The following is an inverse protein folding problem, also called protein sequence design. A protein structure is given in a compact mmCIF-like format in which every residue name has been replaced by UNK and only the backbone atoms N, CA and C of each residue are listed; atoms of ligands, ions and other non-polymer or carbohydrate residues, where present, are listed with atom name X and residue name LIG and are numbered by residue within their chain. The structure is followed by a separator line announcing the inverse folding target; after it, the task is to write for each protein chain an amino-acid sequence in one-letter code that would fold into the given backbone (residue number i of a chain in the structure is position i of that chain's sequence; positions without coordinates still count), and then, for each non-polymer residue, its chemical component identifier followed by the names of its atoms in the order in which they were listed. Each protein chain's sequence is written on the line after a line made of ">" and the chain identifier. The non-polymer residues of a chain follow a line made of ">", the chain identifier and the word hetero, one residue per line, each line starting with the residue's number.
data_IF_298686241238
#
_entry.id   IF_298686241238
#
_cell.length_a   1.000
_cell.length_b   1.000
_cell.length_c   1.000
_cell.angle_alpha   90.00
_cell.angle_beta   90.00
_cell.angle_gamma   90.00
#
_symmetry.space_group_name_H-M   'P 1'
#
loop_
_entity.id
_entity.type
_entity.pdbx_description
1 polymer ?
#
# COMPACT_ATOMS: atom_id res chain seq x y z
N UNK A 1 6.87 -14.60 -8.84
CA UNK A 1 6.48 -15.43 -9.55
C UNK A 1 6.15 -14.71 -10.60
N UNK A 2 6.34 -14.72 -11.94
CA UNK A 2 6.26 -13.72 -12.93
C UNK A 2 4.97 -13.65 -13.70
N UNK A 3 4.36 -12.15 -13.15
CA UNK A 3 2.82 -11.55 -13.45
C UNK A 3 3.10 -11.29 -15.36
N UNK A 4 2.04 -12.23 -15.79
CA UNK A 4 1.87 -12.13 -17.13
C UNK A 4 0.63 -11.15 -17.80
N UNK A 5 0.13 -10.34 -18.62
CA UNK A 5 -0.72 -9.63 -18.98
C UNK A 5 -0.43 -9.37 -20.28
N UNK A 6 -1.60 -8.33 -21.08
CA UNK A 6 -1.69 -8.19 -22.00
C UNK A 6 -1.47 -6.40 -21.89
N UNK A 7 -0.98 -5.71 -20.38
CA UNK A 7 -0.45 -4.73 -20.29
C UNK A 7 0.99 -4.55 -18.88
N UNK A 8 1.61 -3.64 -19.69
CA UNK A 8 2.88 -3.80 -18.56
C UNK A 8 3.77 -2.30 -18.33
N UNK A 9 3.71 -2.28 -17.60
CA UNK A 9 4.30 -0.43 -17.13
C UNK A 9 5.00 -0.98 -16.04
N UNK A 10 6.20 0.04 -15.74
CA UNK A 10 6.73 0.23 -14.74
C UNK A 10 6.54 1.63 -13.93
N UNK A 11 5.87 2.56 -14.43
CA UNK A 11 4.74 3.59 -13.95
C UNK A 11 3.93 2.93 -12.96
N UNK A 12 4.00 2.78 -11.44
CA UNK A 12 2.76 2.56 -10.51
C UNK A 12 1.76 3.10 -10.76
N UNK A 13 1.50 4.97 -10.99
CA UNK A 13 -0.13 5.33 -11.02
C UNK A 13 -0.35 4.88 -13.07
N UNK A 14 0.20 4.94 -13.64
CA UNK A 14 -0.13 4.18 -14.81
C UNK A 14 -1.01 3.05 -14.43
N UNK A 15 -0.06 2.15 -13.82
CA UNK A 15 -1.51 0.47 -13.37
C UNK A 15 -2.46 1.25 -12.85
N UNK A 16 -2.46 1.84 -11.47
CA UNK A 16 -3.34 2.18 -10.75
C UNK A 16 -4.32 2.77 -11.53
N UNK A 17 -4.41 3.87 -12.65
CA UNK A 17 -5.29 4.22 -13.46
C UNK A 17 -6.09 3.00 -14.53
N UNK A 18 -5.45 2.11 -14.76
CA UNK A 18 -6.10 1.05 -15.79
C UNK A 18 -6.86 -0.01 -14.56
N UNK A 19 -6.07 -0.15 -13.31
CA UNK A 19 -7.17 -1.32 -11.96
C UNK A 19 -8.83 -0.19 -11.82
N UNK A 20 -8.39 1.18 -11.65
CA UNK A 20 -9.32 1.95 -11.37
C UNK A 20 -10.64 2.07 -12.45
N UNK A 21 -10.13 1.64 -14.02
CA UNK A 21 -10.80 1.64 -15.02
C UNK A 21 -11.28 0.79 -15.38
N UNK A 22 -10.96 -0.15 -14.81
CA UNK A 22 -11.50 -2.04 -14.41
C UNK A 22 -10.72 -2.72 -15.63
N UNK A 23 -9.53 -2.82 -16.20
CA UNK A 23 -8.65 -3.38 -17.14
C UNK A 23 -7.98 -4.27 -16.64
N UNK A 24 -8.35 -4.87 -15.51
CA UNK A 24 -7.62 -5.90 -14.77
C UNK A 24 -7.42 -6.00 -12.89
N UNK A 25 -6.99 -6.78 -12.56
CA UNK A 25 -6.64 -6.99 -11.48
C UNK A 25 -4.73 -6.21 -10.93
N UNK A 26 -4.74 -5.33 -9.67
CA UNK A 26 -4.07 -5.13 -9.48
C UNK A 26 -3.65 -5.42 -7.84
N UNK A 27 -2.08 -5.83 -7.59
CA UNK A 27 -1.61 -6.42 -6.66
C UNK A 27 0.06 -4.85 -6.31
N UNK A 28 -0.45 -4.43 -5.03
CA UNK A 28 0.32 -3.30 -4.86
C UNK A 28 -0.18 -3.34 -3.18
N UNK A 29 1.01 -2.31 -2.43
CA UNK A 29 0.47 -2.42 -1.38
C UNK A 29 -0.61 -1.61 -0.55
N UNK A 30 -1.50 -2.01 0.11
CA UNK A 30 -2.58 -0.97 1.12
C UNK A 30 -2.39 0.28 1.12
N UNK A 31 -1.52 0.76 1.35
CA UNK A 31 -0.90 2.24 1.76
C UNK A 31 -0.85 2.86 0.11
N UNK A 32 -0.66 2.33 -1.08
CA UNK A 32 -0.58 3.03 -2.47
C UNK A 32 -1.84 3.24 -2.90
N UNK A 33 -3.08 2.44 -2.14
CA UNK A 33 -4.24 2.00 -2.29
C UNK A 33 -5.77 2.38 -1.63
N UNK A 34 -5.52 2.96 -0.66
CA UNK A 34 -6.14 3.91 0.60
C UNK A 34 -6.84 4.37 0.08
N UNK A 35 -6.97 5.22 -0.96
CA UNK A 35 -7.96 6.73 -1.07
C UNK A 35 -8.85 6.16 -2.14
N UNK A 36 -8.26 4.87 -2.65
CA UNK A 36 -8.95 4.21 -3.91
C UNK A 36 -10.16 3.35 -3.61
N UNK A 37 -9.60 2.64 -2.51
CA UNK A 37 -9.99 1.68 -1.58
C UNK A 37 -11.54 1.83 -0.80
N UNK A 38 -10.90 3.46 0.13
CA UNK A 38 -11.92 4.50 0.77
C UNK A 38 -13.45 4.93 0.01
N UNK A 39 -12.75 4.65 -1.39
CA UNK A 39 -13.78 5.98 -2.14
C UNK A 39 -14.94 4.77 -3.30
N UNK A 40 -14.52 3.21 -2.71
CA UNK A 40 -14.97 2.05 -3.05
C UNK A 40 -14.71 2.51 -4.47
N UNK A 41 -13.86 2.55 -5.37
CA UNK A 41 -13.16 2.83 -6.79
C UNK A 41 -12.61 1.27 -7.09
N UNK A 42 -12.04 0.71 -5.77
CA UNK A 42 -11.03 -0.58 -5.84
C UNK A 42 -11.62 -1.35 -4.79
N UNK A 43 -11.85 -2.61 -4.48
CA UNK A 43 -12.29 -3.32 -3.86
C UNK A 43 -10.99 -4.53 -3.53
N UNK A 44 -10.83 -5.34 -1.97
CA UNK A 44 -10.00 -6.03 -1.89
C UNK A 44 -10.37 -7.48 -2.17
N UNK A 45 -9.96 -8.26 -3.48
CA UNK A 45 -10.42 -9.59 -3.42
C UNK A 45 -9.94 -10.78 -2.57
N UNK A 46 -8.59 -10.79 -2.35
CA UNK A 46 -7.88 -11.33 -1.64
C UNK A 46 -8.04 -11.69 -0.29
N UNK A 47 -8.39 -12.73 0.99
CA UNK A 47 -8.16 -12.49 2.18
C UNK A 47 -6.50 -12.02 2.37
N UNK A 48 -6.14 -11.49 3.86
CA UNK A 48 -4.73 -11.02 4.13
C UNK A 48 -3.64 -12.47 4.05
N UNK A 49 -4.28 -13.46 4.89
CA UNK A 49 -3.49 -14.63 4.45
C UNK A 49 -3.32 -15.02 3.08
N UNK A 50 -3.43 -14.75 2.02
CA UNK A 50 -3.05 -14.32 0.61
C UNK A 50 -2.32 -13.84 0.11
N UNK A 51 -1.59 -12.64 0.79
CA UNK A 51 -0.99 -11.69 0.86
C UNK A 51 0.63 -12.17 1.29
N UNK A 52 1.62 -12.06 0.86
CA UNK A 52 3.27 -11.73 1.75
C UNK A 52 3.06 -10.75 2.35
N UNK A 53 3.36 -10.46 3.48
CA UNK A 53 3.88 -9.68 3.78
C UNK A 53 4.91 -8.61 3.51
N UNK A 54 4.14 -7.55 3.15
CA UNK A 54 5.39 -6.48 2.78
C UNK A 54 5.57 -5.28 3.85
N UNK A 55 6.80 -5.45 4.74
CA UNK A 55 6.90 -4.45 5.44
C UNK A 55 7.86 -3.02 5.03
N UNK A 56 7.69 -2.11 5.10
CA UNK A 56 8.04 -0.53 5.06
C UNK A 56 8.80 -0.44 6.38
N UNK A 57 10.02 0.13 5.44
CA UNK A 57 11.72 0.17 6.19
C UNK A 57 11.53 1.94 5.79
N UNK A 58 12.33 2.39 6.81
CA UNK A 58 13.26 3.38 6.80
C UNK A 58 14.56 3.37 6.66
N UNK A 59 15.25 3.37 5.86
CA UNK A 59 16.75 2.97 5.49
C UNK A 59 17.46 4.11 5.60
N UNK A 60 18.86 4.06 6.87
CA UNK A 60 20.05 5.40 6.32
C UNK A 60 21.03 4.25 5.61
N UNK A 61 21.87 4.79 4.71
CA UNK A 61 22.71 4.79 4.21
C UNK A 61 24.17 4.46 5.15
N UNK A 62 24.57 5.21 6.22
CA UNK A 62 25.13 4.87 7.11
C UNK A 62 24.84 5.18 8.71
N UNK A 63 25.42 4.83 9.79
CA UNK A 63 24.46 4.45 11.05
C UNK A 63 24.93 5.87 11.34
N UNK A 64 25.53 6.64 11.51
CA UNK A 64 25.86 8.40 11.58
C UNK A 64 25.18 9.14 11.09
N UNK A 65 24.05 8.59 10.46
CA UNK A 65 23.28 9.28 9.88
C UNK A 65 21.48 8.77 11.42
N UNK A 66 21.75 7.96 11.70
CA UNK A 66 20.58 7.45 13.09
C UNK A 66 20.81 8.96 13.86
N UNK A 67 20.44 9.50 13.59
CA UNK A 67 20.48 10.81 14.90
C UNK A 67 18.67 10.83 15.05
N UNK A 68 18.84 11.46 16.24
CA UNK A 68 17.68 12.16 17.36
C UNK A 68 16.84 12.05 16.40
N UNK A 69 16.83 13.61 15.56
CA UNK A 69 15.55 13.40 14.40
C UNK A 69 15.46 12.53 13.48
N UNK A 70 16.49 12.03 13.12
CA UNK A 70 15.67 10.36 12.28
C UNK A 70 15.14 9.56 12.82
N UNK A 71 15.35 9.40 14.32
CA UNK A 71 14.24 8.85 15.21
C UNK A 71 13.45 9.19 15.48
N UNK A 72 12.87 10.43 15.48
CA UNK A 72 11.91 11.06 15.36
C UNK A 72 10.71 10.71 14.27
N UNK A 73 11.78 11.68 13.24
CA UNK A 73 10.40 11.12 11.91
C UNK A 73 10.30 9.82 11.79
N UNK A 74 10.96 8.88 11.80
CA UNK A 74 10.81 7.25 11.91
C UNK A 74 9.82 7.25 12.95
N UNK A 75 9.60 7.70 13.89
CA UNK A 75 8.52 6.94 14.65
C UNK A 75 6.80 8.12 14.09
N UNK A 76 7.12 9.31 14.22
CA UNK A 76 6.08 10.65 13.36
C UNK A 76 5.93 9.45 11.77
N UNK A 77 6.34 9.06 11.31
CA UNK A 77 6.05 8.62 10.01
C UNK A 77 5.45 6.72 10.15
N UNK A 78 5.64 6.40 11.28
CA UNK A 78 4.72 4.98 11.94
C UNK A 78 4.08 5.53 12.08
N UNK A 79 3.60 6.54 13.05
CA UNK A 79 2.27 6.73 13.37
C UNK A 79 0.88 7.04 12.35
N UNK A 80 1.92 8.09 11.29
CA UNK A 80 1.25 8.14 10.17
C UNK A 80 0.29 7.24 9.35
N UNK A 81 1.70 6.22 9.13
CA UNK A 81 1.35 4.77 8.10
C UNK A 81 0.01 4.37 8.81
N UNK A 82 0.52 3.80 10.44
CA UNK A 82 -0.39 3.08 10.62
C UNK A 82 -2.12 3.79 11.34
N UNK A 83 -2.11 5.30 11.54
CA UNK A 83 -3.67 5.48 11.08
C UNK A 83 -3.92 5.88 10.10
N UNK A 84 -3.39 6.23 8.95
CA UNK A 84 -3.74 5.67 7.20
C UNK A 84 -4.30 4.51 7.09
N UNK A 85 -3.20 3.26 7.44
CA UNK A 85 -3.88 1.96 7.74
C UNK A 85 -5.37 1.66 8.12
N UNK A 86 -5.24 2.07 9.11
CA UNK A 86 -6.63 2.16 10.55
C UNK A 86 -7.92 2.56 9.80
N UNK A 87 -7.70 4.07 8.97
CA UNK A 87 -8.81 4.38 8.70
C UNK A 87 -9.96 4.01 7.57
N UNK A 88 -8.91 2.59 7.04
CA UNK A 88 -9.37 1.81 5.93
C UNK A 88 -10.36 0.37 6.17
N UNK A 89 -9.40 -0.11 7.49
CA UNK A 89 -9.64 -0.94 8.47
C UNK A 89 -11.05 -1.45 9.42
N UNK A 90 -11.25 -0.01 9.57
CA UNK A 90 -12.36 0.60 10.25
C UNK A 90 -13.70 0.56 9.36
N UNK A 91 -13.64 0.53 8.79
CA UNK A 91 -14.48 0.35 7.24
C UNK A 91 -14.95 -1.17 6.62
N UNK A 92 -13.96 -1.63 7.15
CA UNK A 92 -14.03 -3.30 6.36
C UNK A 92 -14.60 -4.31 6.85
N UNK A 93 -16.03 -4.15 7.86
CA UNK A 93 -16.56 -5.09 8.28
C UNK A 93 -18.20 -4.69 7.80
N UNK A 94 -17.80 -5.20 6.42
CA UNK A 94 -19.50 -5.28 5.49
C UNK A 94 -18.94 -5.33 4.20
N UNK A 95 -19.04 -6.94 4.08
CA UNK A 95 -19.98 -7.43 3.41
C UNK A 95 -19.46 -9.06 3.27
N UNK A 96 -20.41 -9.96 3.18
CA UNK A 96 -20.71 -11.18 3.48
C UNK A 96 -20.88 -11.68 1.62
#
# INVERSE_FOLDING_TARGET
>A
MAVTGNRISDDADAVRRWAIAGEGLVSKSRLDLIDDLKAGRLVELFPPAYCEPSPLHLICAHRAQLTPTISALNAFLRERCSALLASYLSGGSRSA
#
